data_IF_167524300760
#
_entry.id   IF_167524300760
#
_cell.length_a   1.000
_cell.length_b   1.000
_cell.length_c   1.000
_cell.angle_alpha   90.00
_cell.angle_beta   90.00
_cell.angle_gamma   90.00
#
_symmetry.space_group_name_H-M   'P 1'
#
loop_
_entity.id
_entity.type
_entity.pdbx_description
1 polymer ?
#
# COMPACT_ATOMS: atom_id res chain seq x y z
N UNK A 1 -34.33 0.51 -14.51
CA UNK A 1 -33.27 -0.44 -15.21
C UNK A 1 -32.15 -0.37 -14.10
N UNK A 2 -31.45 -1.15 -13.55
CA UNK A 2 -30.96 -1.99 -12.69
C UNK A 2 -29.34 -1.70 -13.39
N UNK A 3 -28.57 -0.70 -12.64
CA UNK A 3 -27.18 -0.68 -13.44
C UNK A 3 -26.54 -2.20 -13.43
N UNK A 4 -26.12 -2.04 -14.69
CA UNK A 4 -25.27 -3.78 -14.75
C UNK A 4 -24.43 -4.07 -13.64
N UNK A 5 -24.23 -5.12 -13.53
CA UNK A 5 -23.25 -5.99 -12.18
C UNK A 5 -21.95 -5.72 -12.55
N UNK A 6 -20.84 -4.94 -12.08
CA UNK A 6 -19.75 -5.24 -12.37
C UNK A 6 -18.61 -6.11 -11.83
N UNK A 7 -18.08 -6.97 -12.20
CA UNK A 7 -17.23 -7.40 -11.73
C UNK A 7 -16.08 -7.52 -10.94
N UNK A 8 -15.61 -8.23 -10.12
CA UNK A 8 -15.01 -7.38 -8.95
C UNK A 8 -13.74 -7.24 -9.72
N UNK A 9 -13.08 -6.45 -9.38
CA UNK A 9 -11.82 -6.09 -10.00
C UNK A 9 -10.41 -6.66 -9.31
N UNK A 10 -10.85 -7.05 -7.86
CA UNK A 10 -9.35 -7.40 -7.16
C UNK A 10 -9.78 -9.08 -7.15
N UNK A 11 -8.53 -9.81 -7.27
CA UNK A 11 -8.75 -11.36 -6.69
C UNK A 11 -9.36 -12.02 -5.17
N UNK A 12 -9.75 -12.62 -5.41
CA UNK A 12 -10.45 -13.52 -4.21
C UNK A 12 -9.19 -13.39 -3.00
N UNK A 13 -8.72 -13.44 -2.76
CA UNK A 13 -6.92 -14.00 -2.26
C UNK A 13 -7.24 -12.39 -2.39
N UNK A 14 -7.60 -11.17 -2.14
CA UNK A 14 -7.24 -9.89 -1.99
C UNK A 14 -8.15 -8.99 -1.47
N UNK A 15 -7.74 -8.51 -0.48
CA UNK A 15 -8.96 -7.53 0.20
C UNK A 15 -8.77 -5.99 0.37
N UNK A 16 -9.46 -5.37 0.05
CA UNK A 16 -9.48 -3.28 -0.03
C UNK A 16 -9.98 -2.66 0.90
N UNK A 17 -9.87 -1.72 1.12
CA UNK A 17 -10.14 -0.65 1.73
C UNK A 17 -10.08 1.04 1.66
N UNK A 18 -10.92 1.54 1.27
CA UNK A 18 -10.72 3.22 1.19
C UNK A 18 -11.13 4.03 1.63
N UNK A 19 -10.45 4.82 2.10
CA UNK A 19 -10.55 6.20 2.79
C UNK A 19 -10.46 7.75 1.92
N UNK A 20 -11.45 8.43 2.15
CA UNK A 20 -12.08 9.23 0.97
C UNK A 20 -11.81 10.61 1.61
N UNK A 21 -11.35 11.40 0.99
CA UNK A 21 -11.61 13.09 1.49
C UNK A 21 -11.01 13.51 2.84
N UNK A 22 -9.14 12.71 3.14
CA UNK A 22 -8.69 13.05 3.78
C UNK A 22 -8.10 14.34 3.80
N UNK A 23 -8.13 15.12 5.06
CA UNK A 23 -7.54 16.87 4.95
C UNK A 23 -6.27 16.85 4.95
N UNK A 24 -5.47 16.20 3.63
CA UNK A 24 -4.02 16.21 3.96
C UNK A 24 -3.62 16.49 2.75
N UNK A 25 -2.04 16.62 2.82
CA UNK A 25 -1.73 17.00 1.19
C UNK A 25 -1.30 15.25 0.39
N UNK A 26 -1.68 15.10 -0.97
CA UNK A 26 -1.06 13.52 -1.28
C UNK A 26 0.05 13.68 -1.33
N UNK A 27 1.07 14.26 -1.39
CA UNK A 27 2.64 13.83 -1.48
C UNK A 27 3.12 13.96 0.57
N UNK A 28 2.29 14.79 1.60
CA UNK A 28 2.37 13.89 3.07
C UNK A 28 1.96 13.05 3.20
N UNK A 29 0.64 11.99 2.64
CA UNK A 29 -0.51 11.28 2.75
C UNK A 29 1.04 9.96 2.10
N UNK A 30 1.32 9.99 0.74
CA UNK A 30 2.23 9.07 0.30
C UNK A 30 3.62 8.51 1.15
N UNK A 31 4.23 9.94 1.59
CA UNK A 31 5.16 9.16 2.27
C UNK A 31 4.90 8.32 3.55
N UNK A 32 3.48 8.16 3.99
CA UNK A 32 3.01 6.89 5.12
C UNK A 32 2.86 5.99 4.71
N UNK A 33 2.38 6.34 3.55
CA UNK A 33 1.87 4.92 2.78
C UNK A 33 2.76 4.17 1.84
N UNK A 34 4.07 4.88 1.64
CA UNK A 34 5.34 3.88 1.11
C UNK A 34 6.07 3.49 2.52
N UNK A 35 6.01 3.81 3.55
CA UNK A 35 6.48 2.97 4.55
C UNK A 35 5.92 2.02 4.81
N UNK A 36 4.69 1.44 4.42
CA UNK A 36 3.77 0.35 4.80
C UNK A 36 3.68 -0.63 3.25
N UNK A 37 4.10 -0.17 2.54
CA UNK A 37 4.35 -1.06 1.03
C UNK A 37 5.21 -2.51 1.34
N UNK A 38 4.75 -3.63 0.79
CA UNK A 38 5.54 -4.62 1.00
C UNK A 38 5.82 -5.25 2.09
N UNK A 39 4.93 -4.66 3.22
CA UNK A 39 4.99 -5.34 5.07
C UNK A 39 3.86 -6.62 5.06
N UNK A 40 4.29 -7.21 5.99
CA UNK A 40 2.93 -8.23 6.77
C UNK A 40 2.44 -7.04 7.58
N UNK A 41 1.23 -7.19 7.51
CA UNK A 41 -0.26 -6.49 8.07
C UNK A 41 0.23 -5.97 9.37
N UNK A 42 0.88 -7.12 10.45
CA UNK A 42 1.05 -6.93 11.65
C UNK A 42 2.43 -5.93 11.84
N UNK A 43 3.42 -5.92 10.85
CA UNK A 43 4.22 -5.27 11.26
C UNK A 43 4.09 -3.63 10.57
N UNK A 44 3.55 -3.66 9.23
CA UNK A 44 2.65 -2.05 9.21
C UNK A 44 1.65 -1.52 10.37
N UNK A 45 0.71 -2.31 11.09
CA UNK A 45 0.52 -1.27 11.84
C UNK A 45 1.14 -1.49 13.11
N UNK A 46 2.18 -1.87 13.16
CA UNK A 46 3.34 -1.55 14.15
C UNK A 46 3.66 -0.33 13.88
N UNK A 47 4.87 -0.18 12.80
CA UNK A 47 5.03 0.67 12.15
C UNK A 47 4.40 2.36 12.26
N UNK A 48 3.09 1.99 12.09
CA UNK A 48 2.26 3.20 11.97
C UNK A 48 2.32 3.67 13.29
N UNK A 49 2.04 2.71 14.84
CA UNK A 49 1.84 2.90 15.94
C UNK A 49 2.91 4.00 16.41
N UNK A 50 3.73 3.82 16.04
CA UNK A 50 5.65 4.26 16.37
C UNK A 50 5.61 5.82 15.46
N UNK A 51 4.89 5.88 14.29
CA UNK A 51 5.13 6.99 13.38
C UNK A 51 4.56 8.16 14.28
N UNK A 52 5.80 9.22 14.53
CA UNK A 52 5.23 10.23 14.58
C UNK A 52 4.66 11.36 13.99
N UNK A 53 3.68 10.79 12.92
CA UNK A 53 3.01 11.66 11.86
C UNK A 53 1.53 11.51 12.10
N UNK A 54 0.68 12.84 12.42
CA UNK A 54 -0.59 12.78 12.82
C UNK A 54 -1.32 11.91 11.92
N UNK A 55 -0.86 12.02 10.72
CA UNK A 55 -2.04 10.77 9.92
C UNK A 55 -1.91 9.64 9.66
N UNK A 56 -0.83 9.33 10.34
CA UNK A 56 -0.31 7.80 10.40
C UNK A 56 -1.46 6.75 11.06
N UNK A 57 -2.26 7.75 12.23
CA UNK A 57 -3.90 7.05 12.70
C UNK A 57 -4.82 6.83 11.78
N UNK A 58 -4.85 7.82 11.13
CA UNK A 58 -6.34 7.43 10.21
C UNK A 58 -5.45 6.52 9.23
N UNK A 59 -3.93 6.41 9.04
CA UNK A 59 -4.01 5.31 7.46
C UNK A 59 -4.16 4.01 8.73
N UNK A 60 -3.14 3.88 10.19
CA UNK A 60 -3.88 2.91 10.93
C UNK A 60 -5.05 2.43 10.94
N UNK A 61 -6.01 2.98 11.20
CA UNK A 61 -7.48 2.71 11.05
C UNK A 61 -8.11 2.37 9.73
N UNK A 62 -7.60 2.72 8.76
CA UNK A 62 -7.93 2.30 7.61
C UNK A 62 -7.45 0.52 7.30
N UNK A 63 -5.87 0.67 7.45
CA UNK A 63 -5.51 -0.58 7.44
C UNK A 63 -5.59 -1.98 8.85
N UNK A 64 -6.48 -1.11 9.26
CA UNK A 64 -7.20 -2.10 10.20
C UNK A 64 -8.20 -2.62 9.87
N UNK A 65 -9.22 -1.58 8.87
CA UNK A 65 -10.08 -2.17 8.66
C UNK A 65 -9.91 -2.70 7.01
N UNK A 66 -9.16 -2.54 6.54
CA UNK A 66 -9.06 -3.59 5.29
C UNK A 66 -8.86 -4.76 5.98
N UNK A 67 -7.91 -5.26 7.13
CA UNK A 67 -7.67 -6.47 7.71
C UNK A 67 -8.73 -7.40 8.19
N UNK A 68 -9.71 -6.59 8.87
CA UNK A 68 -11.09 -7.03 8.97
C UNK A 68 -12.06 -7.47 7.93
N UNK A 69 -11.99 -6.40 6.72
CA UNK A 69 -12.60 -6.24 5.43
C UNK A 69 -11.84 -8.36 5.02
N UNK A 70 -10.84 -8.43 4.82
CA UNK A 70 -9.99 -9.71 4.77
C UNK A 70 -10.56 -11.34 5.58
N UNK A 71 -10.96 -10.93 6.85
CA UNK A 71 -11.10 -12.18 7.53
C UNK A 71 -12.48 -12.21 7.66
N UNK A 72 -13.31 -11.17 7.60
CA UNK A 72 -15.10 -11.33 7.82
C UNK A 72 -15.72 -11.43 6.24
N UNK A 73 -14.79 -10.61 5.28
CA UNK A 73 -15.69 -11.10 4.07
C UNK A 73 -14.89 -11.89 3.17
N UNK A 74 -13.54 -12.11 3.36
CA UNK A 74 -13.22 -13.17 2.32
C UNK A 74 -12.30 -14.69 3.19
N UNK A 75 -12.53 -14.72 4.16
CA UNK A 75 -12.23 -15.34 5.18
C UNK A 75 -10.71 -15.69 5.12
N UNK A 76 -9.60 -14.97 4.36
CA UNK A 76 -8.49 -14.65 4.55
C UNK A 76 -7.27 -14.76 6.33
N UNK A 77 -6.30 -15.43 5.45
CA UNK A 77 -5.72 -15.96 6.90
C UNK A 77 -4.78 -14.52 7.63
N UNK A 78 -4.80 -14.06 8.27
CA UNK A 78 -5.10 -12.87 8.91
C UNK A 78 -3.05 -12.39 8.94
N UNK A 79 -2.53 -13.43 9.51
CA UNK A 79 -0.92 -13.91 9.39
C UNK A 79 -0.16 -14.04 8.21
N UNK A 80 -0.75 -14.06 7.42
CA UNK A 80 -0.40 -14.31 6.14
C UNK A 80 -0.67 -12.76 5.37
N UNK A 81 -1.63 -11.73 5.74
CA UNK A 81 -1.46 -10.63 4.72
C UNK A 81 -0.61 -9.78 5.05
N UNK A 82 0.06 -9.39 3.95
CA UNK A 82 0.94 -8.58 3.18
C UNK A 82 -0.08 -7.35 2.21
N UNK A 83 0.83 -6.07 2.99
CA UNK A 83 -0.14 -4.51 2.04
C UNK A 83 0.83 -4.58 1.00
N UNK A 84 -0.18 -5.07 0.02
CA UNK A 84 0.23 -4.92 -1.35
C UNK A 84 0.37 -3.75 -2.17
N UNK A 85 -0.75 -3.15 -2.15
CA UNK A 85 -0.76 -1.43 -2.43
C UNK A 85 -1.31 -0.82 -1.68
N UNK A 86 -0.47 0.48 -1.55
CA UNK A 86 -1.06 1.84 -0.87
C UNK A 86 -0.99 3.29 -1.59
N UNK A 87 -2.07 2.89 -2.42
CA UNK A 87 -2.43 4.21 -3.56
C UNK A 87 -3.20 5.65 -3.02
N UNK A 88 -2.66 6.21 -3.18
CA UNK A 88 -2.60 7.94 -2.89
C UNK A 88 -3.23 8.62 -4.15
N UNK A 89 -4.92 8.98 -3.72
CA UNK A 89 -5.38 9.80 -4.82
C UNK A 89 -5.43 11.39 -4.35
N UNK A 90 -5.61 11.98 -5.47
CA UNK A 90 -5.88 13.23 -5.47
C UNK A 90 -6.83 13.79 -5.48
N UNK A 91 -7.66 14.12 -4.28
CA UNK A 91 -8.99 15.15 -3.94
C UNK A 91 -9.42 16.33 -4.56
N UNK A 92 -9.96 16.88 -3.83
CA UNK A 92 -10.92 17.99 -4.35
C UNK A 92 -9.70 19.00 -3.71
N UNK A 93 -9.68 20.60 -4.21
CA UNK A 93 -8.33 20.96 -3.80
C UNK A 93 -9.32 22.74 -3.62
N UNK A 94 -9.46 22.99 -2.42
CA UNK A 94 -9.92 24.31 -2.01
C UNK A 94 -8.73 25.36 -1.94
N UNK A 95 -9.20 26.45 -3.43
CA UNK A 95 -8.57 27.46 -3.26
C UNK A 95 -8.69 28.74 -1.78
N UNK A 96 -8.48 29.59 -1.46
CA UNK A 96 -8.33 30.48 -0.57
C UNK A 96 -7.52 31.16 -1.24
N UNK A 97 -7.74 32.67 -1.12
CA UNK A 97 -7.49 33.94 -1.36
C UNK A 97 -6.81 34.34 -0.44
N UNK A 98 -5.40 34.81 0.27
CA UNK A 98 -4.47 35.56 1.06
C UNK A 98 -3.99 36.91 0.44
N UNK A 99 -4.11 38.17 0.73
CA UNK A 99 -3.56 39.27 0.61
C UNK A 99 -2.13 39.29 1.40
N UNK A 100 -1.50 39.83 0.76
CA UNK A 100 0.02 39.87 0.76
C UNK A 100 0.23 41.58 0.32
N UNK A 101 1.54 41.82 1.47
CA UNK A 101 2.27 43.28 1.21
C UNK A 101 1.87 43.84 -0.04
N UNK A 102 1.93 45.13 -0.20
CA UNK A 102 1.91 46.24 -1.60
C UNK A 102 0.97 45.42 -2.45
N UNK A 103 -0.60 45.27 -2.34
CA UNK A 103 -1.33 45.28 -3.30
C UNK A 103 -1.61 43.77 -3.69
N UNK A 104 -0.42 42.90 -3.79
CA UNK A 104 -0.09 41.45 -4.09
C UNK A 104 -0.77 40.45 -3.31
N UNK A 105 -1.21 39.65 -3.64
CA UNK A 105 -1.97 38.55 -3.76
C UNK A 105 -1.32 36.95 -3.64
N UNK A 106 -1.34 35.86 -2.83
CA UNK A 106 -1.15 34.86 -2.78
C UNK A 106 -2.33 33.68 -2.74
N UNK A 107 -2.10 32.83 -3.76
CA UNK A 107 -3.11 31.50 -3.73
C UNK A 107 -2.47 30.74 -2.83
N UNK A 108 -3.65 30.32 -1.95
CA UNK A 108 -3.25 29.12 -0.72
C UNK A 108 -4.37 27.96 -1.09
N UNK A 109 -3.57 27.30 -1.06
CA UNK A 109 -4.31 25.73 -1.75
C UNK A 109 -4.83 24.83 -0.28
N UNK A 110 -6.01 24.36 0.22
CA UNK A 110 -6.00 23.52 0.74
C UNK A 110 -6.42 22.16 0.20
N UNK A 111 -5.70 21.04 0.29
CA UNK A 111 -5.36 19.87 -0.21
C UNK A 111 -6.53 18.83 0.81
N UNK A 112 -6.97 18.15 -0.50
CA UNK A 112 -7.18 16.69 -0.16
C UNK A 112 -7.17 15.61 -0.55
N UNK A 113 -7.20 14.38 0.02
CA UNK A 113 -6.50 13.31 -0.74
C UNK A 113 -7.36 12.03 -0.58
N UNK A 114 -7.06 11.22 -1.23
CA UNK A 114 -7.17 9.69 -0.51
C UNK A 114 -6.66 8.72 -1.01
N UNK A 115 -6.94 7.49 0.09
CA UNK A 115 -6.32 6.38 0.22
C UNK A 115 -6.74 5.18 0.10
N UNK A 116 -6.04 4.17 -0.67
CA UNK A 116 -6.67 2.70 -0.71
C UNK A 116 -5.86 2.17 -0.70
N UNK A 117 -5.98 1.55 0.24
CA UNK A 117 -5.23 -0.23 1.00
C UNK A 117 -5.59 -1.10 -0.10
N UNK A 118 -4.75 -1.93 -0.24
CA UNK A 118 -4.75 -3.64 -0.81
C UNK A 118 -4.28 -4.50 0.11
N UNK A 119 -4.43 -5.49 0.42
CA UNK A 119 -4.10 -6.29 1.32
C UNK A 119 -4.63 -7.67 0.26
N UNK A 120 -3.32 -8.29 0.96
CA UNK A 120 -3.20 -9.72 -0.37
C UNK A 120 -2.78 -11.02 0.67
N UNK A 121 -3.10 -12.23 1.16
CA UNK A 121 -2.68 -13.35 0.93
C UNK A 121 -1.34 -13.67 0.86
N UNK A 122 -0.23 -13.69 0.86
CA UNK A 122 0.89 -14.45 0.33
C UNK A 122 1.42 -15.16 1.33
N UNK A 123 2.53 -15.92 1.02
CA UNK A 123 3.35 -17.03 1.68
C UNK A 123 4.53 -15.27 2.01
N UNK A 124 4.51 -15.20 3.58
CA UNK A 124 5.97 -14.94 3.95
C UNK A 124 7.25 -15.57 3.74
N UNK A 125 7.82 -15.26 2.33
CA UNK A 125 8.85 -15.64 2.26
C UNK A 125 9.60 -14.41 3.02
N UNK A 126 10.45 -15.40 4.50
CA UNK A 126 11.44 -14.49 5.38
C UNK A 126 12.63 -14.46 4.38
N UNK A 127 13.57 -13.15 4.62
CA UNK A 127 14.57 -12.76 4.19
C UNK A 127 15.39 -13.49 4.16
N UNK A 128 15.73 -14.65 4.81
CA UNK A 128 16.91 -15.68 4.58
C UNK A 128 16.64 -16.82 4.06
N UNK A 129 15.44 -16.76 3.49
CA UNK A 129 14.91 -17.93 2.42
C UNK A 129 15.10 -17.21 1.20
N UNK A 130 14.75 -16.18 0.93
CA UNK A 130 15.65 -15.39 -0.11
C UNK A 130 16.97 -15.23 -0.21
N UNK A 131 17.52 -15.14 0.48
CA UNK A 131 19.18 -15.29 0.42
C UNK A 131 19.59 -16.99 0.48
N UNK A 132 19.00 -17.98 0.92
CA UNK A 132 19.48 -19.24 0.24
C UNK A 132 18.44 -19.60 -0.96
N UNK A 133 17.82 -19.22 -1.45
CA UNK A 133 16.93 -19.20 -2.83
C UNK A 133 18.07 -18.02 -4.11
N UNK A 134 18.65 -17.26 -3.54
CA UNK A 134 19.33 -16.72 -4.39
C UNK A 134 21.06 -17.10 -4.62
N UNK A 135 21.67 -18.09 -3.18
CA UNK A 135 22.93 -18.83 -3.44
C UNK A 135 22.63 -20.14 -4.40
N UNK A 136 21.54 -20.76 -4.60
CA UNK A 136 21.74 -21.80 -5.66
C UNK A 136 21.89 -21.10 -7.17
N UNK A 137 22.63 -20.61 -7.63
CA UNK A 137 23.37 -20.31 -9.16
C UNK A 137 23.48 -21.95 -9.18
N UNK A 138 22.84 -21.80 -10.91
CA UNK A 138 23.22 -23.19 -11.52
C UNK A 138 24.08 -23.26 -11.54
N UNK A 139 25.73 -23.71 -11.03
CA UNK A 139 26.82 -24.01 -11.73
C UNK A 139 26.69 -24.99 -12.67
N UNK A 140 27.13 -24.42 -13.70
CA UNK A 140 28.56 -25.29 -14.90
C UNK A 140 28.07 -26.65 -14.63
N UNK A 141 27.82 -27.27 -15.78
CA UNK A 141 27.49 -28.96 -16.29
C UNK A 141 27.68 -28.61 -17.99
N UNK A 142 28.75 -28.33 -18.70
CA UNK A 142 29.18 -29.20 -19.94
C UNK A 142 30.15 -28.52 -20.20
N UNK A 143 31.13 -29.17 -19.98
CA UNK A 143 31.97 -29.42 -20.56
C UNK A 143 32.71 -30.48 -20.22
N UNK A 144 32.35 -32.16 -20.87
CA UNK A 144 33.39 -33.50 -21.22
C UNK A 144 32.82 -34.68 -21.94
N UNK A 145 32.21 -33.95 -23.76
CA UNK A 145 32.02 -34.80 -24.33
C UNK A 145 32.80 -34.95 -26.14
N UNK A 146 33.92 -34.87 -26.51
CA UNK A 146 34.79 -34.75 -27.54
C UNK A 146 36.07 -34.90 -27.96
N UNK A 147 36.40 -36.53 -27.22
CA UNK A 147 37.86 -36.74 -27.80
C UNK A 147 38.01 -38.04 -27.81
N UNK A 148 37.17 -38.44 -29.00
CA UNK A 148 37.70 -40.60 -29.86
C UNK A 148 37.14 -40.07 -30.89
N UNK A 149 38.10 -40.16 -31.79
CA UNK A 149 38.45 -41.01 -33.02
C UNK A 149 39.50 -40.12 -34.06
#
# INVERSE_FOLDING_TARGET
MSKPNHPRLLAETEAEAVLRSIRVSPRKLNVVAASIRNLPAGRAIAELTFSKRRIAQDVKKLLQSAVANAENNHQLDVDRLVVTTAEVGRGIVMRRFQARGRGKAARVEKWFSHLRIVVAERDIVTKAEKRAAGRTKPGVAAASEGAQA
#
